data_IF_270772995062
#
_entry.id   IF_270772995062
#
_cell.length_a   1.000
_cell.length_b   1.000
_cell.length_c   1.000
_cell.angle_alpha   90.00
_cell.angle_beta   90.00
_cell.angle_gamma   90.00
#
_symmetry.space_group_name_H-M   'P 1'
#
loop_
_entity.id
_entity.type
_entity.pdbx_description
1 polymer ?
#
# COMPACT_ATOMS: atom_id res chain seq x y z
N UNK A 1 -10.87 45.13 28.34
CA UNK A 1 -10.15 44.31 26.71
C UNK A 1 -9.12 43.70 28.15
N UNK A 2 -9.73 42.37 27.95
CA UNK A 2 -8.54 41.24 28.13
C UNK A 2 -8.29 39.86 27.01
N UNK A 3 -6.95 40.09 25.87
CA UNK A 3 -6.87 39.56 25.45
C UNK A 3 -6.98 38.28 25.54
N UNK A 4 -7.70 36.79 25.24
CA UNK A 4 -7.89 35.54 25.55
C UNK A 4 -6.86 35.13 23.76
N UNK A 5 -5.91 34.73 24.25
CA UNK A 5 -5.15 34.52 23.59
C UNK A 5 -5.30 32.57 23.49
N UNK A 6 -6.07 32.15 22.68
CA UNK A 6 -6.28 30.89 22.52
C UNK A 6 -5.31 29.83 21.86
N UNK A 7 -4.16 29.56 22.55
CA UNK A 7 -3.17 28.52 22.35
C UNK A 7 -3.78 27.61 21.53
N UNK A 8 -3.92 27.54 20.54
CA UNK A 8 -4.08 25.90 19.44
C UNK A 8 -3.26 25.38 19.46
N UNK A 9 -3.02 24.34 20.92
CA UNK A 9 -2.13 23.53 20.65
C UNK A 9 -2.15 22.58 19.48
N UNK A 10 -1.36 22.76 18.15
CA UNK A 10 -1.16 21.74 17.25
C UNK A 10 -1.17 20.85 17.26
N UNK A 11 -1.52 19.53 17.96
CA UNK A 11 -0.91 18.14 18.14
C UNK A 11 -0.61 17.93 16.70
N UNK A 12 0.75 17.50 16.42
CA UNK A 12 1.11 17.07 15.41
C UNK A 12 1.38 15.71 15.55
N UNK A 13 0.54 15.19 15.28
CA UNK A 13 0.91 13.20 15.38
C UNK A 13 1.61 12.82 14.68
N UNK A 14 3.48 12.94 14.90
CA UNK A 14 3.95 12.41 13.61
C UNK A 14 3.92 10.84 14.07
N UNK A 15 3.03 10.47 13.45
CA UNK A 15 3.18 8.60 13.02
C UNK A 15 4.73 8.52 11.90
N UNK A 16 5.72 8.60 12.89
CA UNK A 16 7.05 8.26 12.84
C UNK A 16 7.06 6.81 12.85
N UNK A 17 5.98 5.73 11.89
CA UNK A 17 6.45 4.39 12.01
C UNK A 17 7.79 3.67 10.81
N UNK A 18 8.49 4.00 11.48
CA UNK A 18 9.99 3.70 10.33
C UNK A 18 10.05 2.24 11.29
N UNK A 19 9.02 0.95 10.86
CA UNK A 19 9.34 -0.31 11.48
C UNK A 19 9.11 -0.69 9.85
N UNK A 20 9.85 -0.74 8.93
CA UNK A 20 9.97 -1.26 7.34
C UNK A 20 10.15 -3.20 7.49
N UNK A 21 10.77 -3.57 8.84
CA UNK A 21 10.93 -4.89 9.20
C UNK A 21 9.66 -4.93 9.91
N UNK A 22 8.64 -4.58 9.99
CA UNK A 22 7.35 -5.75 10.37
C UNK A 22 6.84 -6.87 9.46
N UNK A 23 6.66 -8.15 9.98
CA UNK A 23 5.82 -8.88 9.91
C UNK A 23 4.48 -8.21 9.00
N UNK A 24 4.62 -8.47 7.35
CA UNK A 24 3.68 -7.64 6.51
C UNK A 24 2.24 -8.35 6.56
N UNK A 25 2.45 -9.64 7.31
CA UNK A 25 0.93 -10.60 7.13
C UNK A 25 0.66 -10.03 8.53
N UNK A 26 0.99 -9.42 9.85
CA UNK A 26 0.53 -9.12 10.52
C UNK A 26 0.05 -7.46 10.52
N UNK A 27 0.37 -7.23 10.27
CA UNK A 27 0.21 -6.11 10.02
C UNK A 27 -1.36 -5.63 9.04
N UNK A 28 -1.39 -6.37 7.99
CA UNK A 28 -2.14 -6.73 6.71
C UNK A 28 -3.25 -7.56 7.38
N UNK A 29 -3.29 -8.15 8.31
CA UNK A 29 -4.23 -9.14 8.62
C UNK A 29 -5.65 -8.84 9.08
N UNK A 30 -6.70 -8.76 8.12
CA UNK A 30 -8.17 -8.86 7.82
C UNK A 30 -8.71 -9.36 8.81
N UNK A 31 -8.52 -10.43 9.06
CA UNK A 31 -9.09 -11.37 10.61
C UNK A 31 -9.21 -10.77 11.89
N UNK A 32 -7.72 -9.90 11.99
CA UNK A 32 -7.40 -10.38 13.33
C UNK A 32 -7.55 -8.19 13.38
N UNK A 33 -7.17 -7.41 12.74
CA UNK A 33 -7.37 -6.07 12.62
C UNK A 33 -8.65 -5.20 12.07
N UNK A 34 -9.40 -6.22 11.00
CA UNK A 34 -10.77 -5.41 10.60
C UNK A 34 -10.04 -4.69 9.20
N UNK A 35 -11.04 -4.87 8.16
CA UNK A 35 -10.45 -4.49 7.12
C UNK A 35 -10.48 -2.66 6.84
N UNK A 36 -10.68 -1.78 7.53
CA UNK A 36 -10.95 -0.58 7.48
C UNK A 36 -9.97 -0.51 7.86
N UNK A 37 -9.59 -0.94 9.07
CA UNK A 37 -7.74 -0.57 9.27
C UNK A 37 -6.66 -0.78 8.63
N UNK A 38 -6.71 -1.93 7.75
CA UNK A 38 -6.23 -2.93 6.86
C UNK A 38 -6.58 -1.99 5.24
N UNK A 39 -7.32 -1.08 5.39
CA UNK A 39 -7.60 -0.43 3.79
C UNK A 39 -6.89 0.93 4.75
N UNK A 40 -6.78 1.44 5.42
CA UNK A 40 -6.86 2.73 5.99
C UNK A 40 -4.66 2.74 6.20
N UNK A 41 -3.71 1.26 6.24
CA UNK A 41 -2.49 1.14 6.21
C UNK A 41 -2.14 1.11 4.82
N UNK A 42 -2.93 0.08 4.12
CA UNK A 42 -2.90 -0.05 2.58
C UNK A 42 -2.78 1.78 2.32
N UNK A 43 -3.48 2.62 2.24
CA UNK A 43 -3.72 4.14 1.98
C UNK A 43 -2.23 4.45 2.45
N UNK A 44 -2.27 4.99 3.90
CA UNK A 44 -0.92 5.10 4.22
C UNK A 44 0.38 4.89 3.88
N UNK A 45 0.51 3.88 3.37
CA UNK A 45 2.01 3.05 2.70
C UNK A 45 1.83 3.55 1.19
N UNK A 46 0.94 3.35 0.56
CA UNK A 46 0.99 3.53 -1.10
C UNK A 46 0.63 5.07 -1.17
N UNK A 47 0.36 5.73 -0.43
CA UNK A 47 0.69 7.16 -0.50
C UNK A 47 2.23 7.96 -0.23
N UNK A 48 2.80 6.82 0.79
CA UNK A 48 4.65 6.81 1.05
C UNK A 48 5.37 6.59 -0.40
N UNK A 49 4.75 5.22 -0.99
CA UNK A 49 5.49 4.54 -2.18
C UNK A 49 4.97 5.39 -3.35
N UNK A 50 4.10 5.96 -3.49
CA UNK A 50 3.69 6.91 -4.83
C UNK A 50 4.84 8.33 -4.57
N UNK A 51 4.90 8.43 -3.26
CA UNK A 51 5.55 10.36 -3.55
C UNK A 51 7.07 9.45 -3.43
N UNK A 52 7.21 8.51 -3.45
CA UNK A 52 9.18 7.62 -3.91
C UNK A 52 9.14 7.19 -5.02
N UNK A 53 8.22 6.93 -5.90
CA UNK A 53 8.12 6.38 -7.57
C UNK A 53 8.08 5.28 -7.50
N UNK A 54 7.73 4.99 -6.05
CA UNK A 54 7.79 2.76 -5.99
C UNK A 54 6.56 2.11 -5.65
N UNK A 55 5.54 2.61 -6.02
CA UNK A 55 4.03 1.99 -6.47
C UNK A 55 3.76 0.78 -6.98
N UNK A 56 3.71 0.25 -6.12
CA UNK A 56 3.34 -1.23 -7.38
C UNK A 56 2.55 -0.93 -8.28
N UNK A 57 2.93 -1.81 -9.46
CA UNK A 57 2.34 -1.39 -10.68
C UNK A 57 2.11 -3.46 -11.52
N UNK A 58 1.27 -3.18 -11.82
CA UNK A 58 1.17 -4.76 -12.89
C UNK A 58 0.52 -4.59 -14.02
N UNK A 59 0.58 -4.77 -15.03
CA UNK A 59 -0.21 -5.11 -15.88
C UNK A 59 -1.37 -3.84 -15.83
N UNK A 60 -0.72 -2.13 -15.89
CA UNK A 60 -1.80 -1.42 -16.29
C UNK A 60 -2.93 -1.69 -15.07
N UNK A 61 -2.61 -1.91 -14.00
CA UNK A 61 -3.48 -1.71 -12.61
C UNK A 61 -2.22 -1.20 -11.63
N UNK A 62 -2.32 -0.43 -11.04
CA UNK A 62 -1.74 0.19 -9.75
C UNK A 62 -2.23 -0.23 -8.38
N UNK A 63 -1.43 -0.30 -7.40
CA UNK A 63 -2.20 0.18 -6.32
C UNK A 63 -3.28 0.46 -5.80
N UNK A 64 -3.23 2.19 -6.24
CA UNK A 64 -4.21 3.18 -6.12
C UNK A 64 -5.30 2.65 -6.43
N UNK A 65 -5.56 2.04 -7.84
CA UNK A 65 -6.82 1.48 -8.54
C UNK A 65 -7.54 0.58 -7.46
N UNK A 66 -6.54 -0.60 -7.76
CA UNK A 66 -7.05 -1.61 -6.29
C UNK A 66 -7.75 -1.26 -4.87
N UNK A 67 -6.88 0.14 -4.20
CA UNK A 67 -7.33 0.20 -2.78
C UNK A 67 -8.64 0.94 -3.11
N UNK A 68 -8.72 1.53 -4.47
CA UNK A 68 -10.26 2.21 -4.67
C UNK A 68 -11.00 1.20 -5.01
N UNK A 69 -10.87 0.26 -5.57
CA UNK A 69 -11.99 -1.10 -5.86
C UNK A 69 -11.97 -1.27 -4.22
N UNK A 70 -11.65 -1.64 -3.34
CA UNK A 70 -11.82 -2.05 -2.02
C UNK A 70 -12.76 -0.94 -1.50
N UNK A 71 -12.32 0.29 -1.27
CA UNK A 71 -13.17 1.46 -0.87
C UNK A 71 -14.27 1.36 -1.43
N UNK A 72 -15.10 1.20 -2.90
CA UNK A 72 -15.90 1.20 -3.41
C UNK A 72 -16.70 -0.09 -2.99
N UNK A 73 -16.10 -0.97 -3.10
CA UNK A 73 -17.10 -2.56 -2.80
C UNK A 73 -17.28 -2.17 -1.19
N UNK A 74 -16.12 -1.92 -0.43
CA UNK A 74 -16.57 -1.91 1.02
C UNK A 74 -17.89 -0.93 1.40
N UNK A 75 -18.11 -0.03 0.74
CA UNK A 75 -19.13 1.29 0.73
C UNK A 75 -20.21 0.93 0.13
N UNK A 76 -19.82 -0.02 -0.85
CA UNK A 76 -21.33 -0.52 -1.52
C UNK A 76 -21.68 -2.19 -0.55
N UNK A 77 -21.05 -2.26 0.11
CA UNK A 77 -21.57 -3.51 1.12
C UNK A 77 -21.26 -5.00 0.09
N UNK A 78 -20.22 -5.42 -0.74
CA UNK A 78 -19.87 -5.76 -1.59
C UNK A 78 -18.76 -7.00 -1.23
N UNK A 79 -19.21 -8.18 -1.79
CA UNK A 79 -18.09 -9.18 -1.31
C UNK A 79 -17.10 -9.63 -1.74
N UNK A 80 -16.90 -9.09 -3.12
CA UNK A 80 -16.23 -9.41 -4.10
C UNK A 80 -15.42 -7.89 -4.80
N UNK A 81 -14.01 -7.49 -5.43
CA UNK A 81 -13.66 -6.48 -5.81
C UNK A 81 -13.41 -6.86 -7.50
N UNK A 82 -13.56 -6.21 -8.59
CA UNK A 82 -13.00 -6.62 -9.34
C UNK A 82 -12.23 -5.18 -10.19
N UNK A 83 -10.86 -5.54 -9.95
CA UNK A 83 -10.09 -4.91 -9.92
C UNK A 83 -10.39 -4.04 -11.51
N UNK A 84 -10.25 -3.52 -12.19
CA UNK A 84 -10.56 -2.85 -13.56
C UNK A 84 -9.24 -2.58 -14.39
N UNK A 85 -9.51 -3.14 -15.55
CA UNK A 85 -8.36 -2.57 -17.05
C UNK A 85 -7.13 -3.68 -16.82
N UNK A 86 -7.65 -5.10 -17.09
CA UNK A 86 -7.07 -6.03 -17.42
C UNK A 86 -7.09 -5.84 -19.11
N UNK A 87 -6.09 -5.27 -19.69
CA UNK A 87 -6.13 -5.18 -20.94
C UNK A 87 -7.24 -5.15 -22.31
N UNK A 88 -7.55 -4.11 -22.12
CA UNK A 88 -8.59 -3.19 -22.80
C UNK A 88 -10.01 -4.15 -22.71
N UNK A 89 -10.67 -5.18 -21.68
CA UNK A 89 -11.78 -5.08 -21.17
C UNK A 89 -12.77 -4.29 -20.26
N UNK A 90 -13.71 -3.84 -20.35
CA UNK A 90 -14.53 -3.26 -19.48
C UNK A 90 -14.51 -3.89 -17.95
N UNK A 91 -14.30 -5.40 -17.63
CA UNK A 91 -14.25 -6.13 -16.12
C UNK A 91 -13.14 -6.81 -16.65
N UNK A 92 -12.15 -6.98 -15.47
CA UNK A 92 -11.45 -7.88 -15.01
C UNK A 92 -12.57 -9.18 -14.58
N UNK A 93 -11.93 -11.05 -15.43
CA UNK A 93 -12.95 -12.22 -14.89
C UNK A 93 -12.36 -12.26 -13.90
N UNK A 94 -11.51 -11.85 -12.88
CA UNK A 94 -11.27 -11.91 -11.71
C UNK A 94 -11.65 -11.30 -10.52
N UNK A 95 -12.79 -11.95 -9.76
CA UNK A 95 -13.44 -12.00 -8.98
C UNK A 95 -12.72 -11.90 -7.39
N UNK A 96 -12.34 -10.84 -7.10
CA UNK A 96 -11.26 -11.44 -5.79
C UNK A 96 -12.15 -10.84 -4.19
N UNK A 97 -12.31 -11.48 -3.35
CA UNK A 97 -13.24 -11.60 -2.05
C UNK A 97 -12.06 -10.02 -1.51
N UNK A 98 -12.89 -9.57 -1.03
CA UNK A 98 -13.04 -8.27 -0.63
C UNK A 98 -11.75 -7.90 0.57
N UNK A 99 -12.08 -8.77 1.76
CA UNK A 99 -11.07 -9.01 2.78
C UNK A 99 -9.29 -9.31 2.20
N UNK A 100 -9.18 -10.65 0.88
CA UNK A 100 -8.26 -10.49 0.42
C UNK A 100 -7.69 -9.80 -0.38
N UNK A 101 -8.55 -9.03 -1.01
CA UNK A 101 -8.27 -7.74 -1.83
C UNK A 101 -7.79 -6.28 -0.63
N UNK A 102 -7.99 -6.66 0.39
CA UNK A 102 -7.63 -5.32 1.33
C UNK A 102 -6.33 -5.86 1.60
N UNK A 103 -6.18 -6.60 2.52
CA UNK A 103 -5.08 -7.78 2.75
C UNK A 103 -3.83 -7.49 1.74
N UNK A 104 -4.23 -7.71 0.31
CA UNK A 104 -3.04 -7.88 -0.52
C UNK A 104 -2.66 -6.47 -1.15
N UNK A 105 -3.72 -5.41 -1.26
CA UNK A 105 -3.23 -3.86 -1.11
C UNK A 105 -2.36 -3.00 -0.60
N UNK A 106 -2.78 -3.60 1.06
CA UNK A 106 -1.90 -3.39 1.72
C UNK A 106 -0.04 -4.01 2.30
N UNK A 107 -0.02 -5.45 1.74
CA UNK A 107 0.85 -5.90 1.07
C UNK A 107 1.80 -5.27 0.12
N UNK A 108 0.94 -4.74 -0.86
CA UNK A 108 1.81 -4.01 -1.98
C UNK A 108 2.03 -2.83 -1.48
N UNK A 109 1.36 -2.13 -0.76
CA UNK A 109 1.90 -0.99 -0.22
C UNK A 109 3.23 -1.21 0.53
N UNK A 110 3.10 -1.74 1.68
CA UNK A 110 4.43 -2.21 2.35
C UNK A 110 5.55 -3.07 1.48
N UNK A 111 5.58 -3.79 0.71
CA UNK A 111 6.48 -4.62 0.16
C UNK A 111 7.25 -3.62 -0.73
N UNK A 112 6.40 -2.64 -1.71
CA UNK A 112 6.82 -1.64 -2.61
C UNK A 112 8.14 -0.87 -1.64
N UNK A 113 7.78 -0.64 -0.58
CA UNK A 113 8.86 0.26 0.29
C UNK A 113 9.79 -0.41 0.88
N UNK A 114 9.28 -1.58 1.10
CA UNK A 114 10.56 -2.93 1.83
C UNK A 114 11.47 -2.94 0.33
N UNK A 115 11.61 -3.31 -0.67
CA UNK A 115 12.39 -3.61 -2.19
C UNK A 115 12.78 -2.23 -2.18
N UNK A 116 12.01 -1.22 -2.47
CA UNK A 116 12.59 0.17 -2.34
C UNK A 116 14.44 0.22 -1.61
N UNK A 117 13.75 0.17 -0.36
CA UNK A 117 14.80 0.17 0.66
C UNK A 117 15.91 -0.81 0.73
N UNK A 118 15.36 -2.18 0.49
CA UNK A 118 16.51 -3.66 0.44
C UNK A 118 17.61 -3.53 -1.19
N UNK A 119 16.76 -2.85 -2.13
CA UNK A 119 17.51 -2.48 -3.16
C UNK A 119 18.81 -1.48 -2.89
N UNK A 120 18.47 -0.88 -2.37
CA UNK A 120 19.37 0.51 -2.39
C UNK A 120 20.64 -0.33 -1.58
N UNK A 121 20.22 -1.40 -0.65
CA UNK A 121 21.75 -2.13 0.04
C UNK A 121 22.25 -2.85 -0.50
N UNK A 122 21.27 -3.77 -1.32
CA UNK A 122 21.83 -5.27 -2.02
C UNK A 122 22.27 -4.95 -3.28
N UNK A 123 21.68 -3.85 -4.08
CA UNK A 123 22.40 -3.46 -5.66
C UNK A 123 24.05 -3.42 -5.53
N UNK A 124 25.19 -4.09 -5.75
CA UNK A 124 25.74 -4.59 -6.28
C UNK A 124 25.90 -4.13 -7.74
N UNK A 125 26.52 -3.03 -7.95
CA UNK A 125 26.77 -2.50 -9.40
C UNK A 125 27.02 -3.77 -10.35
N UNK A 126 26.18 -4.34 -10.79
CA UNK A 126 26.17 -5.08 -12.05
C UNK A 126 27.38 -4.87 -12.92
N UNK A 127 28.71 -4.38 -12.84
CA UNK A 127 29.91 -4.23 -13.66
C UNK A 127 29.85 -5.75 -14.12
N UNK A 128 29.87 -5.49 -15.71
CA UNK A 128 30.32 -6.30 -16.21
C UNK A 128 32.00 -7.34 -16.03
N UNK A 129 32.16 -8.27 -15.87
CA UNK A 129 33.24 -8.76 -15.24
C UNK A 129 33.31 -9.12 -13.40
N UNK A 130 32.22 -8.44 -12.76
CA UNK A 130 32.18 -9.14 -11.70
C UNK A 130 32.33 -10.81 -10.62
N UNK A 131 32.14 -11.80 -11.93
CA UNK A 131 32.33 -12.78 -11.93
C UNK A 131 31.00 -13.87 -11.64
N UNK A 132 30.02 -12.62 -11.19
CA UNK A 132 29.03 -14.04 -11.58
C UNK A 132 28.99 -15.03 -12.77
N UNK A 133 29.18 -16.24 -13.01
CA UNK A 133 28.91 -17.65 -13.94
C UNK A 133 28.05 -17.17 -14.09
N UNK A 134 26.86 -17.17 -14.97
CA UNK A 134 25.24 -17.51 -15.55
C UNK A 134 25.21 -19.01 -15.61
#
# INVERSE_FOLDING_TARGET
MKNLLKIFAAITLVWATNSFAHNVNKQCDVAKLGIDKVVGYAKVHNKEAKAKGVEFRRLNVNNTDLIKAVEDAVANGEKTVQPMHFKGKDKSKTKLDVNYAAQRACHFAITSLTQAKEAQKTYKLSIPGDGYKF
#
